data_IF_384361560331
#
_entry.id   IF_384361560331
#
_cell.length_a   1.000
_cell.length_b   1.000
_cell.length_c   1.000
_cell.angle_alpha   90.00
_cell.angle_beta   90.00
_cell.angle_gamma   90.00
#
_symmetry.space_group_name_H-M   'P 1'
#
loop_
_entity.id
_entity.type
_entity.pdbx_description
1 polymer ?
#
# COMPACT_ATOMS: atom_id res chain seq x y z
N UNK A 1 14.73 13.27 -11.05
CA UNK A 1 13.00 13.46 -10.25
C UNK A 1 13.45 14.50 -9.01
N UNK A 2 12.54 14.98 -9.19
CA UNK A 2 12.79 16.20 -7.71
C UNK A 2 12.02 15.36 -6.54
N UNK A 3 12.44 15.86 -5.25
CA UNK A 3 11.89 15.39 -4.32
C UNK A 3 10.24 15.54 -4.41
N UNK A 4 9.94 16.92 -4.67
CA UNK A 4 8.62 17.48 -4.59
C UNK A 4 7.59 16.56 -4.98
N UNK A 5 8.23 16.40 -6.63
CA UNK A 5 7.54 15.02 -7.43
C UNK A 5 7.02 13.70 -7.01
N UNK A 6 7.90 13.22 -5.84
CA UNK A 6 7.71 12.11 -5.38
C UNK A 6 6.59 12.36 -3.48
N UNK A 7 6.78 13.66 -3.46
CA UNK A 7 6.04 13.86 -2.53
C UNK A 7 4.66 14.12 -2.48
N UNK A 8 4.38 14.50 -3.84
CA UNK A 8 2.82 14.83 -4.42
C UNK A 8 2.44 13.58 -4.69
N UNK A 9 3.13 12.80 -5.71
CA UNK A 9 2.59 11.39 -5.84
C UNK A 9 2.53 10.74 -4.57
N UNK A 10 3.39 10.70 -3.54
CA UNK A 10 2.72 10.06 -2.44
C UNK A 10 1.24 10.91 -1.50
N UNK A 11 1.74 12.45 -1.59
CA UNK A 11 0.23 12.27 -0.74
C UNK A 11 -0.99 11.96 -1.61
N UNK A 12 -0.93 12.03 -3.16
CA UNK A 12 -2.16 11.33 -3.97
C UNK A 12 -2.27 9.68 -3.28
N UNK A 13 -1.02 9.06 -3.48
CA UNK A 13 -1.35 7.55 -2.49
C UNK A 13 -1.87 7.07 -1.16
N UNK A 14 -1.68 8.18 -0.52
CA UNK A 14 -2.01 8.56 0.98
C UNK A 14 -3.84 8.56 0.52
N UNK A 15 -4.37 9.37 -0.24
CA UNK A 15 -5.46 9.45 0.26
C UNK A 15 -6.26 8.22 -0.56
N UNK A 16 -5.59 7.86 -1.93
CA UNK A 16 -6.18 6.53 -2.04
C UNK A 16 -5.85 5.33 -0.84
N UNK A 17 -4.93 5.39 -0.82
CA UNK A 17 -4.76 4.43 1.13
C UNK A 17 -6.03 4.73 1.88
N UNK A 18 -6.37 5.56 2.01
CA UNK A 18 -7.30 5.77 3.14
C UNK A 18 -8.90 5.33 2.56
N UNK A 19 -9.01 5.37 0.98
CA UNK A 19 -10.20 4.77 0.48
C UNK A 19 -9.90 2.89 0.61
N UNK A 20 -9.04 2.54 -0.01
CA UNK A 20 -8.29 1.21 0.63
C UNK A 20 -8.25 0.61 1.40
N UNK A 21 -7.83 1.15 2.72
CA UNK A 21 -8.27 1.02 3.71
C UNK A 21 -10.17 1.14 4.48
N UNK A 22 -10.35 1.82 3.85
CA UNK A 22 -11.90 1.35 3.80
C UNK A 22 -12.74 0.08 3.19
N UNK A 23 -11.94 0.00 1.95
CA UNK A 23 -12.42 -1.79 1.50
C UNK A 23 -11.96 -2.27 2.12
N UNK A 24 -10.70 -2.77 2.76
CA UNK A 24 -10.25 -3.97 3.83
C UNK A 24 -11.68 -3.60 5.11
N UNK A 25 -11.90 -2.50 5.76
CA UNK A 25 -12.40 -2.47 6.57
C UNK A 25 -14.04 -3.27 6.48
N UNK A 26 -14.17 -2.98 5.54
CA UNK A 26 -15.86 -3.54 4.71
C UNK A 26 -15.53 -4.87 4.60
N UNK A 27 -14.75 -5.01 4.24
CA UNK A 27 -14.58 -7.06 3.85
C UNK A 27 -15.79 -7.95 5.37
N UNK A 28 -16.21 -8.67 4.70
CA UNK A 28 -16.91 -9.92 5.51
C UNK A 28 -16.08 -10.17 6.50
N UNK A 29 -16.01 -10.26 8.05
CA UNK A 29 -15.04 -10.42 9.00
C UNK A 29 -14.58 -11.77 8.85
N UNK A 30 -15.46 -12.53 8.54
CA UNK A 30 -15.46 -14.08 8.39
C UNK A 30 -14.69 -14.65 6.44
N UNK A 31 -14.91 -13.90 5.95
CA UNK A 31 -14.31 -14.00 4.68
C UNK A 31 -13.36 -13.67 4.39
N UNK A 32 -12.38 -13.19 5.55
CA UNK A 32 -10.69 -12.44 4.71
C UNK A 32 -10.27 -13.59 4.16
N UNK A 33 -10.17 -14.84 4.59
CA UNK A 33 -9.46 -16.39 3.96
C UNK A 33 -10.60 -16.74 2.66
N UNK A 34 -11.13 -16.50 2.01
CA UNK A 34 -12.33 -17.14 0.82
C UNK A 34 -11.37 -16.75 -0.26
N UNK A 35 -11.41 -17.57 -1.34
CA UNK A 35 -11.22 -17.37 -2.42
C UNK A 35 -12.23 -17.43 -3.01
N UNK A 36 -12.52 -16.12 -3.46
CA UNK A 36 -14.27 -15.52 -4.26
C UNK A 36 -13.77 -15.84 -5.97
N UNK A 37 -12.50 -15.69 -6.33
CA UNK A 37 -12.11 -16.04 -7.61
C UNK A 37 -11.52 -17.35 -7.35
N UNK A 38 -11.49 -18.52 -7.97
CA UNK A 38 -10.72 -19.89 -8.22
C UNK A 38 -9.00 -18.83 -8.60
N UNK A 39 -8.35 -20.00 -8.48
CA UNK A 39 -6.48 -19.77 -8.47
C UNK A 39 -6.27 -18.33 -8.09
N UNK A 40 -6.45 -17.34 -7.40
CA UNK A 40 -5.96 -16.47 -6.81
C UNK A 40 -6.16 -16.24 -5.45
N UNK A 41 -5.62 -15.45 -4.91
CA UNK A 41 -5.29 -14.93 -3.76
C UNK A 41 -5.95 -14.91 -2.98
N UNK A 42 -6.70 -14.88 -1.59
CA UNK A 42 -7.71 -14.42 -0.52
C UNK A 42 -7.15 -13.29 -0.54
N UNK A 43 -8.74 -11.84 0.04
CA UNK A 43 -8.35 -11.01 0.16
C UNK A 43 -7.26 -10.35 1.43
N UNK A 44 -7.68 -11.72 2.25
CA UNK A 44 -6.09 -11.33 3.16
C UNK A 44 -4.71 -11.13 2.89
N UNK A 45 -4.62 -12.15 2.16
CA UNK A 45 -3.19 -12.69 1.22
C UNK A 45 -2.77 -11.51 0.01
N UNK A 46 -3.66 -11.01 -0.99
CA UNK A 46 -3.57 -9.45 -1.27
C UNK A 46 -3.48 -8.50 -0.66
N UNK A 47 -3.73 -8.02 0.57
CA UNK A 47 -3.75 -7.29 1.18
C UNK A 47 -2.46 -7.56 2.14
N UNK A 48 -1.97 -8.20 2.52
CA UNK A 48 -0.75 -8.64 3.47
C UNK A 48 0.06 -8.76 2.18
N UNK A 49 0.14 -9.21 1.05
CA UNK A 49 1.53 -8.64 -0.16
C UNK A 49 1.56 -7.11 -0.45
N UNK A 50 0.27 -6.55 -0.90
CA UNK A 50 0.42 -5.01 -1.16
C UNK A 50 0.76 -4.10 -0.24
N UNK A 51 0.75 -4.93 1.04
CA UNK A 51 1.57 -3.64 2.40
C UNK A 51 2.26 -4.24 3.14
N UNK A 52 2.75 -5.43 2.85
CA UNK A 52 4.24 -5.67 2.94
C UNK A 52 5.15 -5.51 1.80
N UNK A 53 4.82 -5.16 0.76
CA UNK A 53 5.96 -5.04 -0.42
C UNK A 53 5.49 -3.48 -0.37
N UNK A 54 4.62 -2.66 0.24
CA UNK A 54 4.71 -0.95 0.54
C UNK A 54 5.76 -0.93 1.50
N UNK A 55 5.79 -1.03 2.48
CA UNK A 55 6.71 -1.17 3.42
C UNK A 55 7.87 -1.43 3.42
N UNK A 56 8.10 -2.86 2.70
CA UNK A 56 9.80 -3.00 2.55
C UNK A 56 10.23 -1.94 1.54
N UNK A 57 9.72 -1.75 0.23
CA UNK A 57 10.30 -1.23 -0.59
C UNK A 57 10.44 0.18 0.10
N UNK A 58 9.69 0.74 0.90
CA UNK A 58 9.51 2.36 1.07
C UNK A 58 11.36 1.92 2.37
N UNK A 59 11.09 1.48 3.11
CA UNK A 59 12.25 1.15 4.06
C UNK A 59 13.70 1.31 3.25
N UNK A 60 13.32 -0.04 2.23
CA UNK A 60 14.58 -0.48 1.74
C UNK A 60 15.41 0.29 0.45
N UNK A 61 14.61 1.53 0.49
CA UNK A 61 15.12 3.06 -0.63
C UNK A 61 15.74 3.57 0.34
N UNK A 62 15.42 3.60 1.75
CA UNK A 62 16.06 4.50 2.55
C UNK A 62 17.76 3.76 3.00
N UNK A 63 17.94 2.72 2.63
CA UNK A 63 19.07 1.71 3.27
C UNK A 63 19.77 0.65 1.78
N UNK A 64 19.02 1.41 0.84
CA UNK A 64 20.07 1.15 -0.58
C UNK A 64 19.76 -0.24 -1.16
N UNK A 65 18.88 -0.95 -0.36
CA UNK A 65 18.81 -2.15 -0.52
C UNK A 65 17.11 -2.79 -0.13
N UNK A 66 16.77 -3.24 -0.81
CA UNK A 66 15.25 -4.02 -0.56
C UNK A 66 15.05 -5.57 -0.36
N UNK A 67 14.72 -5.82 1.04
CA UNK A 67 14.49 -7.09 1.25
C UNK A 67 13.16 -7.58 1.85
N UNK A 68 12.62 -8.37 0.80
CA UNK A 68 11.34 -8.85 1.26
C UNK A 68 11.36 -9.66 2.67
N UNK A 69 9.82 -9.45 3.16
CA UNK A 69 9.25 -10.15 3.77
C UNK A 69 8.24 -11.21 3.95
N UNK A 70 9.14 -12.48 2.97
CA UNK A 70 7.83 -13.12 3.08
C UNK A 70 6.99 -13.96 3.63
N UNK A 71 7.24 -13.89 5.50
CA UNK A 71 6.28 -14.34 5.84
C UNK A 71 5.29 -13.44 6.35
N UNK A 72 5.36 -11.90 6.25
CA UNK A 72 4.35 -11.12 6.18
C UNK A 72 4.08 -11.25 5.16
N UNK A 73 4.44 -10.89 3.85
CA UNK A 73 4.01 -11.26 2.74
C UNK A 73 2.75 -11.84 2.35
N UNK A 74 2.84 -13.39 3.16
CA UNK A 74 1.96 -14.39 2.95
C UNK A 74 0.71 -14.16 3.87
N UNK A 75 0.57 -13.04 4.62
CA UNK A 75 -0.40 -12.82 5.90
C UNK A 75 -0.53 -13.83 7.14
N UNK A 76 1.28 -14.62 7.17
CA UNK A 76 0.57 -15.92 8.17
C UNK A 76 0.23 -15.75 9.49
N UNK A 77 1.07 -14.01 10.13
CA UNK A 77 0.23 -13.49 11.08
C UNK A 77 -0.98 -12.78 11.67
N UNK A 78 -1.76 -12.87 10.40
CA UNK A 78 -2.93 -11.91 10.03
C UNK A 78 -3.79 -13.57 10.58
N UNK A 79 -4.72 -13.13 11.92
CA UNK A 79 -5.79 -14.22 12.04
C UNK A 79 -7.05 -14.16 11.83
N UNK A 80 -7.20 -12.81 12.44
CA UNK A 80 -8.23 -11.62 12.50
C UNK A 80 -8.47 -10.47 10.73
N UNK A 81 -9.65 -10.67 10.96
CA UNK A 81 -9.88 -8.90 9.73
C UNK A 81 -9.92 -7.61 10.56
N UNK A 82 -9.95 -7.56 12.04
CA UNK A 82 -8.99 -6.49 12.75
C UNK A 82 -7.85 -6.42 12.99
N UNK A 83 -6.70 -7.72 12.81
CA UNK A 83 -5.85 -7.73 12.95
C UNK A 83 -4.70 -7.32 11.00
N UNK A 84 -5.94 -7.85 10.20
CA UNK A 84 -5.44 -7.54 8.92
C UNK A 84 -5.61 -5.91 8.89
N UNK A 85 -6.49 -5.29 9.37
CA UNK A 85 -7.04 -3.75 9.62
C UNK A 85 -5.92 -3.21 10.17
N UNK A 86 -5.51 -3.64 11.59
CA UNK A 86 -4.44 -3.19 12.27
C UNK A 86 -3.25 -3.31 11.30
N UNK A 87 -2.63 -4.71 10.59
CA UNK A 87 -1.43 -4.72 9.45
C UNK A 87 -1.10 -3.58 8.50
N UNK A 88 -2.48 -3.29 7.79
CA UNK A 88 -2.50 -2.60 6.76
C UNK A 88 -2.14 -1.22 7.10
N UNK A 89 -2.57 -0.59 8.02
CA UNK A 89 -2.45 0.68 8.83
C UNK A 89 -0.99 0.94 9.84
N UNK A 90 -0.51 0.04 10.11
CA UNK A 90 1.06 0.14 10.83
C UNK A 90 2.27 0.03 9.29
N UNK A 91 1.93 -0.81 8.48
CA UNK A 91 2.99 -0.92 6.95
C UNK A 91 2.32 0.23 6.69
N UNK A 92 1.42 0.99 6.12
CA UNK A 92 1.09 2.33 5.75
C UNK A 92 2.14 3.62 6.54
N UNK A 93 1.86 3.53 7.75
CA UNK A 93 2.39 4.38 8.72
C UNK A 93 4.63 3.56 8.81
N UNK A 94 5.10 2.72 8.68
CA UNK A 94 6.16 2.90 8.36
C UNK A 94 6.63 3.32 6.98
N UNK A 95 5.73 2.96 6.03
CA UNK A 95 5.87 3.65 4.59
C UNK A 95 6.32 5.16 4.55
N UNK A 96 5.16 5.81 5.18
CA UNK A 96 5.03 7.05 4.93
C UNK A 96 6.49 8.11 5.90
N UNK A 97 6.48 7.52 7.10
CA UNK A 97 8.07 7.76 7.88
C UNK A 97 9.07 7.53 6.56
N UNK A 98 9.33 6.44 6.30
CA UNK A 98 10.19 5.78 5.57
C UNK A 98 10.69 6.91 4.24
N UNK A 99 9.48 7.22 3.49
CA UNK A 99 9.47 8.05 2.20
C UNK A 99 9.48 9.62 2.73
N UNK A 100 8.92 9.81 3.72
CA UNK A 100 9.29 10.85 4.49
C UNK A 100 10.37 11.62 4.93
N UNK A 101 11.29 10.52 5.31
CA UNK A 101 12.90 11.02 5.42
C UNK A 101 13.45 11.09 4.20
N UNK A 102 13.11 10.40 3.36
CA UNK A 102 14.01 10.54 2.04
C UNK A 102 14.58 11.33 1.30
N UNK A 103 15.87 11.50 1.09
CA UNK A 103 16.99 13.18 0.51
C UNK A 103 17.13 12.35 -0.99
N UNK A 104 16.90 13.72 -1.87
CA UNK A 104 17.35 13.24 -3.63
C UNK A 104 18.67 12.49 -3.79
N UNK A 105 19.56 12.21 -2.87
CA UNK A 105 20.35 11.45 -3.16
C UNK A 105 19.77 10.10 -3.16
N UNK A 106 19.21 9.87 -2.19
CA UNK A 106 19.07 8.19 -1.98
C UNK A 106 17.37 7.99 -3.12
N UNK A 107 17.31 8.94 -3.15
CA UNK A 107 15.86 9.14 -4.59
C UNK A 107 17.12 8.42 -6.10
N UNK A 108 17.77 8.85 -6.07
CA UNK A 108 18.48 8.95 -7.40
C UNK A 108 19.47 7.33 -7.26
N UNK A 109 20.12 7.07 -6.25
CA UNK A 109 20.87 6.55 -6.06
C UNK A 109 20.35 4.75 -6.41
N UNK A 110 21.12 3.84 -7.11
CA UNK A 110 20.78 2.90 -7.41
C UNK A 110 20.70 1.69 -5.90
N UNK A 111 19.03 1.07 -6.10
CA UNK A 111 19.02 0.71 -4.81
C UNK A 111 18.45 -0.97 -5.43
N UNK A 112 19.28 -2.01 -4.84
CA UNK A 112 19.63 -3.06 -4.84
C UNK A 112 17.99 -3.61 -4.56
N UNK A 113 17.45 -4.85 -5.35
CA UNK A 113 16.11 -5.22 -5.62
C UNK A 113 16.34 -6.97 -5.65
N UNK A 114 15.32 -7.50 -5.06
CA UNK A 114 15.13 -9.03 -5.00
C UNK A 114 14.82 -9.53 -6.19
N UNK A 115 14.76 -8.92 -7.14
CA UNK A 115 13.79 -8.79 -8.82
C UNK A 115 14.58 -9.22 -9.64
N UNK A 116 16.06 -9.15 -9.20
CA UNK A 116 17.20 -9.28 -10.37
C UNK A 116 17.70 -8.41 -11.03
N UNK A 117 17.16 -6.98 -10.91
CA UNK A 117 17.52 -5.69 -12.02
C UNK A 117 17.71 -4.35 -10.27
N UNK A 118 18.71 -4.00 -10.53
CA UNK A 118 18.86 -2.61 -9.44
C UNK A 118 17.87 -1.18 -10.40
N UNK A 119 17.17 -0.91 -9.07
CA UNK A 119 16.30 0.50 -9.58
C UNK A 119 16.73 1.68 -9.25
N UNK A 120 16.68 2.86 -9.93
CA UNK A 120 16.84 4.08 -8.89
C UNK A 120 15.65 4.34 -7.34
N UNK A 121 16.03 4.67 -6.88
CA UNK A 121 15.00 4.59 -5.67
C UNK A 121 13.80 5.70 -5.87
N UNK A 122 13.68 6.30 -6.79
CA UNK A 122 12.78 7.10 -7.02
C UNK A 122 11.71 6.40 -8.22
N UNK A 123 12.22 5.34 -8.83
CA UNK A 123 11.67 4.04 -9.30
C UNK A 123 10.66 3.27 -8.79
N UNK A 124 11.73 2.72 -7.85
CA UNK A 124 11.04 1.58 -6.62
C UNK A 124 9.94 2.37 -5.84
N UNK A 125 10.07 4.05 -5.20
CA UNK A 125 8.54 4.46 -4.90
C UNK A 125 7.58 4.04 -6.05
N UNK A 126 7.91 4.52 -7.46
CA UNK A 126 6.49 4.10 -7.98
C UNK A 126 5.91 3.03 -8.33
N UNK A 127 6.81 2.12 -8.08
CA UNK A 127 6.47 0.78 -8.56
C UNK A 127 5.43 0.67 -7.13
N UNK A 128 5.55 0.98 -5.83
CA UNK A 128 4.58 0.76 -4.87
C UNK A 128 3.42 1.45 -4.78
N UNK A 129 3.63 2.85 -5.81
CA UNK A 129 1.71 3.16 -6.17
C UNK A 129 1.59 2.38 -7.02
N UNK A 130 1.99 1.73 -8.41
CA UNK A 130 1.28 0.92 -9.17
C UNK A 130 0.91 -0.45 -8.56
N UNK A 131 1.68 -1.11 -7.69
CA UNK A 131 1.53 -2.25 -6.61
C UNK A 131 0.33 -2.07 -6.12
N UNK A 132 0.15 -0.69 -5.56
CA UNK A 132 -1.30 -0.43 -5.19
C UNK A 132 -2.36 0.03 -5.65
N UNK A 133 -2.14 0.40 -6.61
CA UNK A 133 -3.37 0.53 -7.75
C UNK A 133 -3.66 -0.66 -8.27
N UNK A 134 -2.73 -1.69 -8.48
CA UNK A 134 -2.99 -2.79 -9.21
C UNK A 134 -4.17 -3.87 -8.05
N UNK A 135 -3.59 -4.16 -6.80
CA UNK A 135 -4.20 -4.88 -5.73
C UNK A 135 -5.66 -4.07 -5.30
N UNK A 136 -5.45 -2.82 -5.10
CA UNK A 136 -6.68 -2.05 -4.88
C UNK A 136 -7.94 -2.57 -5.99
N UNK A 137 -7.78 -2.26 -7.16
CA UNK A 137 -8.55 -2.86 -8.34
C UNK A 137 -8.93 -3.95 -8.02
N UNK A 138 -8.10 -5.28 -7.28
CA UNK A 138 -8.74 -6.70 -6.97
C UNK A 138 -9.38 -6.24 -5.59
N UNK A 139 -9.23 -5.89 -4.61
CA UNK A 139 -9.38 -5.92 -3.53
C UNK A 139 -11.35 -5.28 -3.67
N UNK A 140 -11.12 -4.42 -4.51
CA UNK A 140 -12.86 -3.72 -5.20
C UNK A 140 -13.64 -5.30 -5.40
N UNK A 141 -12.80 -5.79 -6.37
CA UNK A 141 -13.57 -6.65 -7.08
C UNK A 141 -14.35 -8.02 -6.21
N UNK A 142 -13.01 -8.12 -5.37
CA UNK A 142 -13.81 -9.33 -4.21
C UNK A 142 -14.52 -8.85 -2.94
N UNK A 143 -14.81 -7.39 -2.95
CA UNK A 143 -15.48 -7.19 -2.08
C UNK A 143 -17.37 -7.28 -2.62
N UNK A 144 -17.36 -6.89 -3.99
CA UNK A 144 -18.38 -7.18 -4.38
C UNK A 144 -18.51 -8.67 -4.68
N UNK A 145 -18.10 -9.36 -4.95
CA UNK A 145 -17.67 -11.11 -5.38
C UNK A 145 -18.30 -11.64 -4.12
N UNK A 146 -18.01 -11.28 -2.31
CA UNK A 146 -18.23 -11.57 -1.38
C UNK A 146 -19.91 -10.57 -0.90
N UNK A 147 -20.59 -9.79 -1.44
CA UNK A 147 -21.51 -9.23 -1.49
C UNK A 147 -21.49 -7.78 -0.80
N UNK A 148 -20.48 -7.24 -0.96
CA UNK A 148 -20.48 -5.61 -0.08
C UNK A 148 -20.09 -4.85 -1.06
N UNK A 149 -20.24 -3.79 -0.71
CA UNK A 149 -20.29 -2.99 -1.28
C UNK A 149 -18.86 -1.29 -1.45
N UNK A 150 -17.83 -1.61 -2.69
CA UNK A 150 -17.32 -0.23 -2.19
C UNK A 150 -17.39 0.59 -2.11
N UNK A 151 -16.48 1.82 -1.32
CA UNK A 151 -17.02 3.23 -1.58
C UNK A 151 -16.48 3.53 -3.08
N UNK A 152 -16.78 5.18 -3.39
CA UNK A 152 -16.91 5.25 -5.07
C UNK A 152 -14.76 5.45 -4.82
N UNK A 153 -14.36 4.77 -5.64
CA UNK A 153 -12.87 5.36 -6.18
C UNK A 153 -12.24 6.32 -5.94
N UNK A 154 -12.86 7.83 -5.93
CA UNK A 154 -12.59 8.82 -5.20
C UNK A 154 -13.25 9.71 -4.26
N UNK A 155 -13.73 8.84 -3.64
CA UNK A 155 -14.80 9.47 -2.47
C UNK A 155 -13.45 9.59 -0.82
N UNK A 156 -13.04 10.59 -1.57
CA UNK A 156 -11.45 11.18 -0.54
C UNK A 156 -11.90 11.62 0.75
N UNK A 157 -13.76 12.93 0.87
CA UNK A 157 -13.68 13.14 1.46
C UNK A 157 -14.29 12.91 2.79
N UNK A 158 -14.94 11.41 2.69
CA UNK A 158 -15.20 10.55 3.92
C UNK A 158 -13.66 9.38 4.14
N UNK A 159 -12.66 9.78 3.96
CA UNK A 159 -11.59 9.52 4.54
C UNK A 159 -11.40 9.92 6.03
N UNK A 160 -11.18 9.10 7.02
CA UNK A 160 -10.18 9.43 8.26
C UNK A 160 -9.26 10.76 8.14
N UNK A 161 -9.08 11.77 8.93
CA UNK A 161 -8.71 13.38 8.24
C UNK A 161 -7.24 13.15 8.27
N UNK A 162 -6.63 12.16 8.67
CA UNK A 162 -5.21 12.05 8.64
C UNK A 162 -4.74 11.30 6.57
N UNK A 163 -6.18 11.15 5.99
CA UNK A 163 -6.22 10.44 4.27
C UNK A 163 -6.75 11.32 3.70
N UNK A 164 -7.48 12.25 4.31
CA UNK A 164 -8.09 13.61 3.32
C UNK A 164 -7.12 14.53 2.92
N UNK A 165 -7.83 15.20 1.52
CA UNK A 165 -6.82 15.89 0.73
C UNK A 165 -6.36 16.99 1.60
N UNK A 166 -5.41 17.53 1.77
CA UNK A 166 -4.84 18.64 2.61
C UNK A 166 -5.03 19.66 1.85
N UNK A 167 -5.26 20.60 2.57
CA UNK A 167 -5.70 22.17 1.84
C UNK A 167 -4.40 22.46 1.10
N UNK A 168 -5.16 23.08 -0.17
CA UNK A 168 -3.73 23.56 -0.61
C UNK A 168 -2.99 24.63 0.32
N UNK A 169 -1.83 24.51 0.57
CA UNK A 169 -0.73 25.63 1.05
C UNK A 169 -0.77 26.62 -0.55
N UNK A 170 -1.83 27.65 0.41
CA UNK A 170 -1.67 28.83 -0.30
C UNK A 170 -0.57 29.75 -0.31
N UNK A 171 0.64 29.14 -1.87
CA UNK A 171 1.50 29.73 -1.60
C UNK A 171 1.75 31.06 -1.75
#
# INVERSE_FOLDING_TARGET
MHKDTIVGMWDSLRQIHGITLRVIQSLPKDKIDAHPIAKMRSPKEIAAHMYTTMRDVAEGVGKGQIVSDEGADSGAGIKTHDDLVRFAQECWKAADRAVGSLNEAQLTAAVKTPWGTDFPGFVCIHIIYDEHLHHRGQLFTYLRALGGEPPMMWDFENNAPEYRPRAAQKA
#
